data_IF_010675117991
#
_entry.id   IF_010675117991
#
_cell.length_a   1.000
_cell.length_b   1.000
_cell.length_c   1.000
_cell.angle_alpha   90.00
_cell.angle_beta   90.00
_cell.angle_gamma   90.00
#
_symmetry.space_group_name_H-M   'P 1'
#
loop_
_entity.id
_entity.type
_entity.pdbx_description
1 polymer ?
#
# COMPACT_ATOMS: atom_id res chain seq x y z
N UNK A 1 -12.83 -14.33 35.25
CA UNK A 1 -12.98 -13.47 33.42
C UNK A 1 -12.14 -15.07 32.46
N UNK A 2 -13.03 -15.44 32.24
CA UNK A 2 -12.11 -16.48 30.93
C UNK A 2 -11.74 -14.95 30.01
N UNK A 3 -10.67 -15.03 29.91
CA UNK A 3 -9.81 -14.13 28.48
C UNK A 3 -10.55 -15.03 27.32
N UNK A 4 -11.60 -14.16 26.71
CA UNK A 4 -11.81 -14.21 25.41
C UNK A 4 -10.70 -14.43 24.51
N UNK A 5 -10.17 -15.81 23.86
CA UNK A 5 -9.41 -16.02 23.34
C UNK A 5 -9.20 -15.43 22.16
N UNK A 6 -8.36 -14.20 21.71
CA UNK A 6 -8.01 -13.44 20.81
C UNK A 6 -8.14 -14.61 19.54
N UNK A 7 -8.89 -14.26 18.30
CA UNK A 7 -8.36 -14.75 17.37
C UNK A 7 -7.26 -14.72 16.63
N UNK A 8 -6.59 -15.85 16.19
CA UNK A 8 -5.17 -16.03 15.88
C UNK A 8 -4.93 -15.08 14.64
N UNK A 9 -6.37 -15.59 13.51
CA UNK A 9 -6.49 -14.95 12.17
C UNK A 9 -5.86 -13.54 12.31
N UNK A 10 -6.42 -12.61 13.54
CA UNK A 10 -6.57 -11.21 13.33
C UNK A 10 -5.42 -10.51 13.91
N UNK A 11 -4.87 -11.51 14.35
CA UNK A 11 -3.52 -11.40 14.72
C UNK A 11 -2.84 -11.31 13.80
N UNK A 12 -2.70 -12.25 12.87
CA UNK A 12 -1.70 -12.30 11.90
C UNK A 12 -1.94 -11.34 10.55
N UNK A 13 -3.09 -11.09 10.76
CA UNK A 13 -3.61 -9.64 9.45
C UNK A 13 -2.91 -8.40 10.62
N UNK A 14 -2.98 -8.42 11.74
CA UNK A 14 -2.12 -7.38 12.59
C UNK A 14 -1.02 -7.48 11.71
N UNK A 15 -0.07 -8.30 12.15
CA UNK A 15 1.06 -8.50 11.50
C UNK A 15 1.67 -7.97 10.42
N UNK A 16 0.84 -8.52 9.49
CA UNK A 16 0.71 -8.30 7.98
C UNK A 16 0.65 -6.55 8.15
N UNK A 17 -0.57 -6.43 8.50
CA UNK A 17 -0.64 -5.05 8.26
C UNK A 17 0.67 -4.07 8.78
N UNK A 18 0.98 -4.41 9.78
CA UNK A 18 2.46 -3.68 10.06
C UNK A 18 3.68 -3.77 9.20
N UNK A 19 4.11 -4.71 8.35
CA UNK A 19 4.48 -4.90 8.02
C UNK A 19 4.23 -4.33 6.63
N UNK A 20 3.58 -3.91 5.97
CA UNK A 20 3.38 -3.41 4.87
C UNK A 20 3.18 -1.95 5.42
N UNK A 21 2.88 -0.93 6.56
CA UNK A 21 2.45 -0.34 6.87
C UNK A 21 4.23 0.23 6.89
N UNK A 22 4.79 -0.22 7.75
CA UNK A 22 6.97 -0.14 7.63
C UNK A 22 7.19 0.07 6.61
N UNK A 23 7.35 -1.13 5.56
CA UNK A 23 7.49 -0.88 4.18
C UNK A 23 6.82 0.25 3.51
N UNK A 24 5.71 0.97 3.58
CA UNK A 24 5.47 1.69 2.99
C UNK A 24 5.47 3.24 3.72
N UNK A 25 5.74 3.48 4.56
CA UNK A 25 6.46 4.26 5.54
C UNK A 25 8.32 4.62 4.92
N UNK A 26 9.17 3.77 5.00
CA UNK A 26 10.05 3.75 4.50
C UNK A 26 10.19 3.79 3.24
N UNK A 27 9.48 3.70 2.56
CA UNK A 27 9.07 3.56 0.97
C UNK A 27 8.85 5.49 0.63
N UNK A 28 8.06 6.04 1.83
CA UNK A 28 7.89 7.30 1.57
C UNK A 28 9.42 8.13 1.43
N UNK A 29 10.42 7.29 2.34
CA UNK A 29 11.57 8.20 2.93
C UNK A 29 12.84 7.97 1.42
N UNK A 30 12.40 6.65 0.49
CA UNK A 30 12.88 6.36 -0.31
C UNK A 30 12.70 7.48 -1.33
N UNK A 31 11.25 7.77 -1.73
CA UNK A 31 10.90 8.54 -2.66
C UNK A 31 10.69 9.80 -2.34
N UNK A 32 10.83 10.42 -1.33
CA UNK A 32 11.42 12.09 -0.87
C UNK A 32 13.25 11.99 -1.58
N UNK A 33 13.81 11.06 -1.05
CA UNK A 33 15.35 10.63 -1.50
C UNK A 33 15.48 10.99 -2.61
N UNK A 34 14.76 10.03 -3.50
CA UNK A 34 14.87 9.43 -4.98
C UNK A 34 14.82 11.15 -5.59
N UNK A 35 13.52 11.53 -5.14
CA UNK A 35 12.82 12.92 -5.81
C UNK A 35 13.89 14.11 -5.73
N UNK A 36 14.37 14.86 -4.20
CA UNK A 36 15.49 15.24 -4.25
C UNK A 36 16.78 15.11 -5.00
N UNK A 37 16.75 13.83 -5.53
CA UNK A 37 18.31 13.90 -6.37
C UNK A 37 17.74 13.30 -7.10
N UNK A 38 16.73 12.90 -7.93
CA UNK A 38 16.63 12.91 -9.44
C UNK A 38 17.25 13.42 -10.64
N UNK A 39 16.84 14.97 -10.71
CA UNK A 39 17.45 15.81 -11.31
C UNK A 39 19.53 15.56 -11.50
N UNK A 40 19.77 15.02 -10.44
CA UNK A 40 21.46 15.23 -10.56
C UNK A 40 22.10 14.12 -10.52
N UNK A 41 21.04 12.75 -11.05
CA UNK A 41 21.94 11.15 -11.58
C UNK A 41 22.08 11.92 -12.71
N UNK A 42 23.57 11.53 -13.00
CA UNK A 42 23.98 11.12 -14.74
C UNK A 42 22.98 9.77 -15.00
N UNK A 43 22.22 9.76 -16.41
CA UNK A 43 22.04 9.00 -16.82
C UNK A 43 22.88 8.47 -18.11
N UNK A 44 23.64 9.35 -18.29
CA UNK A 44 24.44 9.20 -19.80
C UNK A 44 25.06 7.83 -19.65
N UNK A 45 25.42 7.28 -18.60
CA UNK A 45 26.09 5.86 -18.33
C UNK A 45 25.08 5.03 -18.10
N UNK A 46 24.05 4.84 -18.35
CA UNK A 46 23.00 4.06 -17.68
C UNK A 46 22.48 3.05 -18.92
N UNK A 47 21.81 1.70 -18.67
CA UNK A 47 21.61 0.69 -19.52
C UNK A 47 20.93 1.32 -19.83
N UNK A 48 20.15 1.28 -21.25
CA UNK A 48 18.80 1.79 -21.71
C UNK A 48 17.44 1.23 -21.18
N UNK A 49 17.30 -0.04 -20.34
CA UNK A 49 15.97 0.00 -19.57
C UNK A 49 16.35 0.94 -18.13
N UNK A 50 17.41 0.81 -18.11
CA UNK A 50 17.41 1.56 -16.69
C UNK A 50 17.17 3.59 -16.71
N UNK A 51 18.03 3.70 -18.24
CA UNK A 51 17.86 4.91 -18.53
C UNK A 51 16.40 5.54 -18.88
N UNK A 52 15.39 5.25 -19.26
CA UNK A 52 14.12 4.90 -19.87
C UNK A 52 13.37 5.01 -18.72
N UNK A 53 13.94 4.28 -17.33
CA UNK A 53 12.72 4.40 -15.65
C UNK A 53 12.90 5.69 -15.49
N UNK A 54 14.59 6.10 -15.54
CA UNK A 54 14.62 7.02 -14.87
C UNK A 54 14.12 8.58 -15.51
N UNK A 55 14.47 8.63 -16.97
CA UNK A 55 13.92 9.69 -17.38
C UNK A 55 12.13 9.53 -17.84
N UNK A 56 11.53 8.54 -17.41
CA UNK A 56 10.22 8.38 -17.09
C UNK A 56 9.82 8.57 -15.79
N UNK A 57 10.19 8.85 -14.67
CA UNK A 57 10.35 9.82 -13.48
C UNK A 57 10.93 10.90 -13.25
N UNK A 58 11.60 11.49 -14.23
CA UNK A 58 12.31 12.91 -13.72
C UNK A 58 10.70 13.93 -15.05
N UNK A 59 10.00 13.19 -15.73
CA UNK A 59 8.87 13.63 -16.65
C UNK A 59 7.37 13.74 -16.21
N UNK A 60 7.42 12.31 -14.85
CA UNK A 60 6.30 12.42 -13.82
C UNK A 60 5.80 13.72 -13.17
N UNK A 61 6.53 14.79 -13.32
CA UNK A 61 6.68 16.08 -12.47
C UNK A 61 5.99 15.95 -11.44
N UNK A 62 5.46 17.17 -10.44
CA UNK A 62 5.45 17.50 -8.71
C UNK A 62 4.24 17.26 -8.61
N UNK A 63 3.25 17.11 -9.68
CA UNK A 63 1.74 16.88 -9.16
C UNK A 63 1.41 15.19 -8.96
N UNK A 64 2.20 14.37 -9.93
CA UNK A 64 2.17 12.88 -9.94
C UNK A 64 2.61 12.43 -9.07
N UNK A 65 4.16 13.05 -8.67
CA UNK A 65 4.82 12.69 -7.04
C UNK A 65 3.87 13.05 -6.23
N UNK A 66 3.10 14.30 -5.84
CA UNK A 66 2.50 14.15 -4.69
C UNK A 66 1.19 13.52 -4.51
N UNK A 67 0.53 13.37 -5.30
CA UNK A 67 -0.44 12.26 -5.63
C UNK A 67 0.15 10.62 -5.01
N UNK A 68 1.44 9.98 -5.81
CA UNK A 68 1.66 8.95 -5.22
C UNK A 68 2.37 8.85 -3.84
N UNK A 69 3.21 9.74 -3.19
CA UNK A 69 3.35 10.38 -1.90
C UNK A 69 1.88 10.25 -1.20
N UNK A 70 0.91 11.02 -1.12
CA UNK A 70 -0.08 11.26 -0.44
C UNK A 70 -0.47 10.24 -0.36
N UNK A 71 -0.79 8.93 -1.17
CA UNK A 71 -1.74 7.88 -1.80
C UNK A 71 -1.01 7.23 -0.52
N UNK A 72 0.66 6.90 -0.55
CA UNK A 72 1.13 6.05 -0.05
C UNK A 72 0.93 5.85 1.21
N UNK A 73 1.27 7.43 2.04
CA UNK A 73 1.09 7.55 3.10
C UNK A 73 -0.33 7.17 3.73
N UNK A 74 -1.33 7.85 3.11
CA UNK A 74 -2.74 7.32 3.62
C UNK A 74 -2.99 6.07 3.47
N UNK A 75 -2.93 5.15 2.92
CA UNK A 75 -2.66 3.63 2.63
C UNK A 75 -1.55 3.05 3.82
N UNK A 76 -0.94 3.49 4.08
CA UNK A 76 0.21 3.29 5.33
C UNK A 76 -0.14 3.09 6.60
N UNK A 77 -0.83 4.55 7.05
CA UNK A 77 -1.58 4.76 8.04
C UNK A 77 -2.59 4.02 8.33
N UNK A 78 -3.55 4.14 7.17
CA UNK A 78 -4.84 2.79 7.01
C UNK A 78 -4.62 1.84 7.81
N UNK A 79 -3.73 1.14 7.15
CA UNK A 79 -2.93 -0.06 6.64
C UNK A 79 -2.46 -0.53 8.94
N UNK A 80 -1.89 0.59 8.96
CA UNK A 80 -1.05 0.79 10.82
C UNK A 80 -2.38 0.70 11.92
N UNK A 81 -3.61 1.93 11.26
CA UNK A 81 -4.99 1.91 12.04
C UNK A 81 -5.43 0.95 12.21
N UNK A 82 -5.71 0.23 11.00
CA UNK A 82 -6.32 -1.39 11.03
C UNK A 82 -5.43 -2.15 11.80
N UNK A 83 -4.18 -2.57 11.68
CA UNK A 83 -3.74 -3.19 11.99
C UNK A 83 -3.82 -3.14 13.80
N UNK A 84 -4.28 -2.30 14.55
CA UNK A 84 -4.15 -1.48 15.96
C UNK A 84 -5.34 -1.88 15.90
N UNK A 85 -6.73 -1.93 15.44
CA UNK A 85 -7.85 -2.51 15.67
C UNK A 85 -8.34 -3.84 14.85
N UNK A 86 -7.44 -4.42 14.86
CA UNK A 86 -7.10 -5.87 14.72
C UNK A 86 -6.78 -6.41 16.05
N UNK A 87 -5.61 -5.91 16.75
CA UNK A 87 -5.49 -6.20 17.82
C UNK A 87 -6.30 -5.64 18.64
N UNK A 88 -6.73 -4.56 18.75
CA UNK A 88 -7.70 -3.94 19.96
C UNK A 88 -9.00 -4.66 19.57
N UNK A 89 -9.59 -5.39 18.43
CA UNK A 89 -10.65 -6.02 18.29
C UNK A 89 -11.98 -4.85 18.15
N UNK A 90 -11.08 -3.66 17.64
CA UNK A 90 -12.44 -2.67 17.75
C UNK A 90 -12.89 -2.19 16.08
N UNK A 91 -14.01 -2.51 16.21
CA UNK A 91 -14.69 -2.72 14.90
C UNK A 91 -14.49 -1.53 13.98
N UNK A 92 -14.92 0.02 13.94
CA UNK A 92 -13.94 1.20 13.35
C UNK A 92 -12.76 1.06 12.94
N UNK A 93 -11.80 0.96 13.96
CA UNK A 93 -10.27 0.70 13.23
C UNK A 93 -10.01 -0.31 12.28
N UNK A 94 -10.46 -1.39 13.09
CA UNK A 94 -10.17 -2.74 12.20
C UNK A 94 -10.82 -2.89 10.68
N UNK A 95 -12.17 -2.93 11.09
CA UNK A 95 -13.32 -3.01 9.89
C UNK A 95 -13.33 -2.07 8.86
N UNK A 96 -13.27 -1.17 9.55
CA UNK A 96 -13.98 0.14 8.80
C UNK A 96 -12.78 0.62 7.83
N UNK A 97 -11.78 0.78 8.73
CA UNK A 97 -9.92 1.45 8.40
C UNK A 97 -9.57 0.39 7.18
N UNK A 98 -9.71 -0.79 7.61
CA UNK A 98 -9.02 -1.79 6.56
C UNK A 98 -10.30 -1.96 5.48
N UNK A 99 -11.54 -2.03 5.33
CA UNK A 99 -12.02 -1.91 4.05
C UNK A 99 -11.45 -0.89 2.99
N UNK A 100 -11.34 0.24 3.76
CA UNK A 100 -11.31 1.54 3.02
C UNK A 100 -10.01 1.31 2.58
N UNK A 101 -9.08 1.12 3.30
CA UNK A 101 -7.43 0.99 2.65
C UNK A 101 -7.87 -0.39 1.47
N UNK A 102 -8.60 -1.62 1.88
CA UNK A 102 -8.27 -2.36 0.77
C UNK A 102 -9.13 -1.60 -0.49
N UNK A 103 -9.93 -0.81 -0.42
CA UNK A 103 -10.70 -0.74 -1.67
C UNK A 103 -9.90 1.11 -2.33
N UNK A 104 -9.23 1.05 -1.70
CA UNK A 104 -8.34 2.50 -2.13
C UNK A 104 -7.24 1.50 -2.84
N UNK A 105 -6.22 0.84 -2.23
CA UNK A 105 -5.45 -0.07 -2.85
C UNK A 105 -6.12 -0.55 -4.25
N UNK A 106 -6.94 -1.55 -4.61
CA UNK A 106 -7.62 -1.92 -5.22
C UNK A 106 -7.60 -0.73 -6.78
N UNK A 107 -8.61 0.32 -6.30
CA UNK A 107 -8.59 1.36 -7.36
C UNK A 107 -7.52 2.24 -7.75
N UNK A 108 -6.05 2.28 -6.37
CA UNK A 108 -4.80 3.06 -7.13
C UNK A 108 -4.14 1.55 -7.50
N UNK A 109 -4.54 0.43 -7.69
CA UNK A 109 -3.50 -0.54 -8.53
C UNK A 109 -4.24 -0.85 -10.04
N UNK A 110 -5.73 -0.30 -10.18
CA UNK A 110 -6.00 -0.09 -11.39
C UNK A 110 -6.19 1.01 -11.89
N UNK A 111 -5.65 2.16 -11.63
CA UNK A 111 -5.15 3.69 -12.14
C UNK A 111 -3.85 3.76 -12.29
N UNK A 112 -3.23 3.35 -11.46
CA UNK A 112 -1.88 2.99 -11.90
C UNK A 112 -1.29 2.21 -13.39
N UNK A 113 -2.16 0.91 -13.36
CA UNK A 113 -2.13 0.04 -14.29
C UNK A 113 -2.48 0.91 -16.00
N UNK A 114 -3.80 1.79 -15.91
CA UNK A 114 -4.02 2.79 -16.52
C UNK A 114 -3.30 3.44 -17.44
N UNK A 115 -3.02 4.51 -16.21
CA UNK A 115 -2.24 5.94 -16.41
C UNK A 115 -0.90 5.80 -16.20
N UNK A 116 -0.14 4.84 -15.90
CA UNK A 116 1.31 5.00 -15.59
C UNK A 116 2.04 4.17 -17.02
N UNK A 117 3.32 5.09 -17.38
CA UNK A 117 4.09 4.25 -18.36
C UNK A 117 4.15 2.94 -18.09
N UNK A 118 4.70 1.72 -18.93
CA UNK A 118 5.12 0.60 -18.54
C UNK A 118 6.14 0.65 -17.77
N UNK A 119 7.18 1.51 -17.87
CA UNK A 119 8.77 1.64 -17.10
C UNK A 119 8.27 1.62 -15.77
N UNK A 120 7.19 2.27 -15.55
CA UNK A 120 6.93 2.56 -13.99
C UNK A 120 6.12 1.82 -13.55
N UNK A 121 5.97 0.48 -14.08
CA UNK A 121 5.22 -0.53 -13.44
C UNK A 121 3.30 -0.43 -14.36
N UNK A 122 3.22 0.52 -15.03
CA UNK A 122 1.84 0.92 -15.79
C UNK A 122 1.89 -0.41 -16.36
N UNK A 123 0.54 -1.05 -17.20
CA UNK A 123 -0.15 -1.86 -17.71
C UNK A 123 -0.82 -2.95 -16.41
N UNK A 124 -1.22 -4.00 -17.14
CA UNK A 124 -1.55 -5.31 -15.99
C UNK A 124 -0.58 -6.29 -15.96
N UNK A 125 0.43 -6.23 -14.95
CA UNK A 125 1.59 -6.89 -15.06
C UNK A 125 1.47 -7.91 -13.77
N UNK A 126 2.66 -8.68 -13.50
CA UNK A 126 2.37 -9.97 -12.56
C UNK A 126 2.43 -8.77 -10.68
N UNK A 127 3.07 -8.02 -10.53
CA UNK A 127 3.19 -7.39 -9.89
C UNK A 127 1.96 -6.75 -9.75
N UNK A 128 1.29 -6.23 -10.55
CA UNK A 128 -0.38 -6.01 -10.06
C UNK A 128 -1.20 -6.45 -9.59
N UNK A 129 -0.97 -8.12 -9.89
CA UNK A 129 -1.74 -8.71 -9.70
C UNK A 129 -0.89 -9.25 -8.49
N UNK A 130 0.02 -9.97 -7.39
CA UNK A 130 0.43 -9.49 -6.56
C UNK A 130 0.18 -8.65 -5.57
N UNK A 131 -0.14 -7.30 -5.98
CA UNK A 131 -0.28 -6.04 -5.27
C UNK A 131 -1.67 -6.06 -5.05
N UNK A 132 -2.31 -6.98 -5.88
CA UNK A 132 -4.05 -6.91 -5.44
C UNK A 132 -4.62 -8.46 -4.71
N UNK A 133 -3.57 -9.19 -4.33
CA UNK A 133 -3.85 -10.50 -3.40
C UNK A 133 -4.49 -9.78 -2.15
N UNK A 134 -3.24 -9.11 -1.25
CA UNK A 134 -3.54 -9.16 -0.07
C UNK A 134 -5.13 -7.61 0.13
N UNK A 135 -5.61 -6.75 -0.96
CA UNK A 135 -6.53 -6.12 -0.18
C UNK A 135 -7.75 -6.70 -0.75
N UNK A 136 -7.74 -8.13 -1.69
CA UNK A 136 -8.55 -8.22 -1.90
C UNK A 136 -9.04 -9.49 -0.24
N UNK A 137 -8.00 -10.03 -0.32
CA UNK A 137 -8.07 -10.75 1.22
C UNK A 137 -8.62 -10.22 2.22
N UNK A 138 -7.89 -9.04 2.29
CA UNK A 138 -8.10 -7.91 3.36
C UNK A 138 -9.69 -8.07 3.46
N UNK A 139 -10.40 -7.80 1.89
CA UNK A 139 -12.17 -7.61 2.52
C UNK A 139 -12.44 -8.48 2.21
N UNK A 140 -12.25 -9.87 1.78
CA UNK A 140 -12.96 -10.80 2.35
C UNK A 140 -12.84 -11.57 3.84
N UNK A 141 -11.82 -11.51 3.99
CA UNK A 141 -11.97 -11.68 5.79
C UNK A 141 -12.34 -10.74 6.92
N UNK A 142 -12.66 -9.33 6.39
CA UNK A 142 -12.88 -9.17 7.62
C UNK A 142 -14.45 -8.60 7.22
N UNK A 143 -14.87 -9.21 6.30
CA UNK A 143 -16.42 -9.12 5.71
C UNK A 143 -17.38 -10.12 6.38
N UNK A 144 -16.44 -11.51 6.10
CA UNK A 144 -17.21 -12.66 6.25
C UNK A 144 -16.42 -13.45 7.68
N UNK A 145 -14.80 -13.89 7.68
CA UNK A 145 -14.56 -14.55 8.72
C UNK A 145 -14.34 -13.95 9.75
N UNK A 146 -13.53 -12.68 10.17
CA UNK A 146 -14.10 -11.71 11.34
C UNK A 146 -14.99 -10.73 11.30
N UNK A 147 -15.89 -11.08 10.61
CA UNK A 147 -16.99 -10.03 10.69
C UNK A 147 -17.51 -9.77 12.24
N UNK A 148 -17.72 -10.64 12.80
CA UNK A 148 -18.16 -10.73 14.21
C UNK A 148 -17.30 -10.86 15.43
N UNK A 149 -15.76 -10.98 14.80
CA UNK A 149 -15.07 -10.88 16.05
C UNK A 149 -14.36 -9.47 16.47
N UNK A 150 -14.84 -8.58 15.82
CA UNK A 150 -14.87 -7.09 15.90
C UNK A 150 -15.92 -6.16 16.42
N UNK A 151 -15.54 -5.71 17.84
CA UNK A 151 -16.68 -5.26 18.85
C UNK A 151 -16.40 -3.74 19.15
N UNK A 152 -17.61 -3.32 19.56
CA UNK A 152 -17.75 -1.80 19.65
C UNK A 152 -17.15 -1.42 20.45
#
# INVERSE_FOLDING_TARGET
MSEEKRPGGLTALAVINFVFSGWGLLSLLGLAAFFAFIGVIPTEELQEPQRSQFEAFKDMGVPLFVFIFALTLISSVLLLLSGIGYLKQKKFLGRTLGNIYAIIAIVSSVVSGIMFPSELGGGFNIGSIIGLIYPVVTLILLNTTFRDDLTN
#
